data_IF_352876381234
#
_entry.id   IF_352876381234
#
_cell.length_a   1.000
_cell.length_b   1.000
_cell.length_c   1.000
_cell.angle_alpha   90.00
_cell.angle_beta   90.00
_cell.angle_gamma   90.00
#
_symmetry.space_group_name_H-M   'P 1'
#
loop_
_entity.id
_entity.type
_entity.pdbx_description
1 polymer ?
#
# COMPACT_ATOMS: atom_id res chain seq x y z
N UNK A 1 -13.98 13.21 -15.13
CA UNK A 1 -12.61 13.63 -15.15
C UNK A 1 -11.83 13.91 -14.17
N UNK A 2 -12.56 15.10 -13.67
CA UNK A 2 -11.78 15.54 -12.15
C UNK A 2 -11.48 14.49 -10.90
N UNK A 3 -12.77 13.99 -10.41
CA UNK A 3 -13.08 13.08 -10.05
C UNK A 3 -12.25 11.76 -9.56
N UNK A 4 -11.83 11.30 -10.90
CA UNK A 4 -10.97 10.05 -10.99
C UNK A 4 -9.28 11.00 -10.58
N UNK A 5 -9.38 11.96 -11.25
CA UNK A 5 -7.75 12.22 -10.96
C UNK A 5 -7.68 12.85 -9.04
N UNK A 6 -8.83 13.43 -8.62
CA UNK A 6 -8.47 13.62 -7.56
C UNK A 6 -8.64 12.00 -6.75
N UNK A 7 -9.34 11.03 -7.29
CA UNK A 7 -9.33 9.95 -6.45
C UNK A 7 -7.72 9.44 -6.23
N UNK A 8 -7.32 9.36 -7.62
CA UNK A 8 -6.00 8.63 -7.99
C UNK A 8 -4.96 9.50 -7.14
N UNK A 9 -5.10 10.55 -7.22
CA UNK A 9 -3.69 11.45 -5.91
C UNK A 9 -4.40 10.95 -4.52
N UNK A 10 -5.53 11.22 -4.03
CA UNK A 10 -5.88 10.95 -2.69
C UNK A 10 -4.85 9.12 -2.69
N UNK A 11 -5.22 7.98 -3.39
CA UNK A 11 -4.66 7.15 -3.22
C UNK A 11 -3.46 6.75 -3.20
N UNK A 12 -2.36 7.63 -3.83
CA UNK A 12 -1.51 7.90 -3.99
C UNK A 12 -0.96 8.63 -2.32
N UNK A 13 -1.64 9.56 -2.15
CA UNK A 13 -1.06 9.97 -0.89
C UNK A 13 -1.26 9.27 0.92
N UNK A 14 -2.49 8.21 0.72
CA UNK A 14 -2.60 7.28 1.17
C UNK A 14 -1.32 6.03 1.29
N UNK A 15 -1.04 5.64 0.15
CA UNK A 15 0.26 4.97 -0.23
C UNK A 15 1.72 5.68 0.36
N UNK A 16 1.97 6.70 0.20
CA UNK A 16 3.17 7.58 1.04
C UNK A 16 2.77 7.87 2.53
N UNK A 17 1.96 7.74 2.63
CA UNK A 17 1.68 7.67 4.33
C UNK A 17 1.55 6.19 5.10
N UNK A 18 1.35 5.28 4.56
CA UNK A 18 1.50 3.83 4.57
C UNK A 18 3.48 3.33 4.53
N UNK A 19 3.73 3.57 3.43
CA UNK A 19 5.30 3.23 3.61
C UNK A 19 5.71 4.06 4.59
N UNK A 20 5.77 5.56 5.31
CA UNK A 20 5.76 6.55 6.02
C UNK A 20 5.62 5.49 7.61
N UNK A 21 4.90 5.41 7.61
CA UNK A 21 3.88 5.13 9.07
C UNK A 21 5.06 3.77 9.34
N UNK A 22 5.44 2.91 8.33
CA UNK A 22 6.11 1.09 8.76
C UNK A 22 7.43 2.36 9.09
N UNK A 23 7.95 3.04 8.53
CA UNK A 23 8.98 3.68 8.65
C UNK A 23 9.63 4.30 10.30
N UNK A 24 8.91 5.02 10.54
CA UNK A 24 8.38 5.53 12.00
C UNK A 24 8.18 4.66 12.60
N UNK A 25 8.52 3.53 13.16
CA UNK A 25 7.52 2.19 13.77
C UNK A 25 6.46 2.77 14.40
N UNK A 26 5.21 3.26 13.45
CA UNK A 26 4.24 3.60 13.72
C UNK A 26 3.53 2.66 12.78
N UNK A 27 3.57 1.55 12.54
CA UNK A 27 2.88 0.51 11.73
C UNK A 27 1.73 1.22 11.37
N UNK A 28 1.36 1.71 10.10
CA UNK A 28 -0.05 1.52 10.28
C UNK A 28 -0.41 0.09 9.85
N UNK A 29 -1.62 -0.07 10.82
CA UNK A 29 -2.06 -1.24 11.27
C UNK A 29 -2.07 -2.20 10.44
N UNK A 30 -1.06 -3.29 9.91
CA UNK A 30 -1.09 -4.44 8.54
C UNK A 30 -2.59 -4.79 8.81
N UNK A 31 -3.45 -4.61 9.89
CA UNK A 31 -4.33 -5.42 9.93
C UNK A 31 -5.45 -4.71 9.38
N UNK A 32 -5.52 -3.75 9.78
CA UNK A 32 -6.17 -1.89 9.87
C UNK A 32 -6.73 -2.46 7.79
N UNK A 33 -5.04 -2.01 7.43
CA UNK A 33 -5.22 -2.30 5.85
C UNK A 33 -5.49 -3.52 5.04
N UNK A 34 -5.46 -4.51 5.61
CA UNK A 34 -5.82 -5.48 4.98
C UNK A 34 -7.26 -5.70 5.37
N UNK A 35 -7.96 -5.49 6.06
CA UNK A 35 -9.44 -5.58 6.74
C UNK A 35 -10.20 -4.81 5.44
N UNK A 36 -9.88 -3.44 5.21
CA UNK A 36 -9.83 -2.59 4.81
C UNK A 36 -9.97 -2.74 3.30
N UNK A 37 -9.16 -2.88 2.51
CA UNK A 37 -8.77 -3.81 1.16
C UNK A 37 -10.05 -5.49 1.22
N UNK A 38 -9.93 -5.89 1.63
CA UNK A 38 -10.63 -7.51 2.07
C UNK A 38 -12.00 -6.88 1.91
N UNK A 39 -12.87 -5.98 2.70
CA UNK A 39 -13.81 -5.15 2.87
C UNK A 39 -14.62 -4.74 1.32
N UNK A 40 -13.68 -3.88 0.55
CA UNK A 40 -13.57 -3.34 -0.35
C UNK A 40 -13.79 -3.96 -1.31
N UNK A 41 -13.05 -4.99 -1.25
CA UNK A 41 -12.73 -6.22 -2.27
C UNK A 41 -13.87 -7.41 -2.67
N UNK A 42 -14.53 -7.24 -1.36
CA UNK A 42 -15.40 -8.31 -1.64
C UNK A 42 -16.84 -7.81 -1.22
N UNK A 43 -16.97 -6.41 -1.70
CA UNK A 43 -18.35 -5.65 -1.96
C UNK A 43 -19.26 -5.90 -2.70
N UNK A 44 -20.36 -5.64 -2.71
CA UNK A 44 -20.93 -6.39 -3.95
C UNK A 44 -21.51 -4.99 -5.41
N UNK A 45 -20.52 -3.67 -4.57
CA UNK A 45 -20.44 -2.73 -5.65
C UNK A 45 -19.07 -2.61 -6.33
N UNK A 46 -18.70 -3.00 -7.67
CA UNK A 46 -18.31 -3.16 -8.79
C UNK A 46 -17.07 -1.89 -8.81
N UNK A 47 -17.55 -0.61 -8.06
CA UNK A 47 -16.92 0.96 -8.39
C UNK A 47 -15.51 0.92 -7.17
N UNK A 48 -16.66 -0.06 -5.68
CA UNK A 48 -15.27 -0.10 -4.61
C UNK A 48 -14.59 -1.48 -4.94
N UNK A 49 -14.84 -2.15 -5.57
CA UNK A 49 -13.79 -3.34 -6.00
C UNK A 49 -12.84 -2.55 -7.04
N UNK A 50 -13.23 -2.14 -7.83
CA UNK A 50 -12.19 -0.89 -8.87
C UNK A 50 -11.38 -0.20 -8.23
N UNK A 51 -11.82 0.51 -7.08
CA UNK A 51 -10.87 1.13 -5.81
C UNK A 51 -10.37 0.58 -4.92
N UNK A 52 -10.38 -0.56 -4.83
CA UNK A 52 -9.27 -1.27 -3.97
C UNK A 52 -7.87 -1.95 -5.11
N UNK A 53 -8.76 -2.48 -6.06
CA UNK A 53 -7.66 -2.19 -6.96
C UNK A 53 -6.81 -1.51 -7.45
N UNK A 54 -7.19 0.02 -7.23
CA UNK A 54 -6.48 1.09 -8.06
C UNK A 54 -5.42 1.65 -6.71
N UNK A 55 -6.13 1.54 -5.10
CA UNK A 55 -5.47 1.44 -4.25
C UNK A 55 -3.80 0.52 -4.12
N UNK A 56 -4.27 -0.96 -4.18
CA UNK A 56 -3.30 -1.98 -3.87
C UNK A 56 -2.32 -1.40 -5.20
N UNK A 57 -2.58 -1.30 -6.63
CA UNK A 57 -1.66 -0.74 -7.71
C UNK A 57 -0.47 0.46 -7.24
N UNK A 58 -1.43 1.17 -6.55
CA UNK A 58 -0.95 2.57 -5.94
C UNK A 58 0.35 2.00 -4.94
N UNK A 59 -0.33 1.15 -3.67
CA UNK A 59 0.34 0.70 -2.93
C UNK A 59 2.19 0.46 -3.31
N UNK A 60 1.29 -1.01 -4.64
CA UNK A 60 2.63 -1.47 -4.71
C UNK A 60 3.60 -0.54 -5.79
N UNK A 61 3.25 0.32 -6.71
CA UNK A 61 4.18 1.38 -6.81
C UNK A 61 5.28 2.46 -6.38
N UNK A 62 4.42 3.00 -5.30
CA UNK A 62 4.99 3.52 -4.18
C UNK A 62 6.24 2.64 -2.96
N UNK A 63 5.99 1.01 -3.16
CA UNK A 63 7.34 0.28 -2.63
C UNK A 63 7.85 -0.13 -3.61
N UNK A 64 7.51 -0.34 -4.94
CA UNK A 64 8.57 -0.87 -6.22
C UNK A 64 9.27 0.82 -6.35
N UNK A 65 9.15 1.81 -6.04
CA UNK A 65 9.74 3.09 -6.16
C UNK A 65 10.86 3.38 -5.00
N UNK A 66 11.80 2.89 -5.54
CA UNK A 66 13.30 3.75 -4.59
C UNK A 66 13.31 4.68 -4.49
N UNK A 67 12.46 6.23 -3.37
CA UNK A 67 12.66 7.41 -3.88
C UNK A 67 13.81 7.88 -3.25
N UNK A 68 14.62 8.28 -4.33
CA UNK A 68 16.34 8.90 -4.21
C UNK A 68 15.60 10.31 -3.19
N UNK A 69 15.49 10.36 -2.07
CA UNK A 69 15.11 11.20 -1.20
C UNK A 69 16.35 11.52 -0.47
N UNK A 70 17.92 12.08 -1.04
CA UNK A 70 18.91 12.40 -0.96
C UNK A 70 18.49 13.06 -0.18
N UNK A 71 17.60 14.24 0.01
CA UNK A 71 16.80 15.34 0.45
C UNK A 71 16.70 15.44 1.88
N UNK A 72 16.21 13.95 2.13
CA UNK A 72 15.24 14.02 3.38
C UNK A 72 15.75 13.02 4.51
N UNK A 73 16.94 12.61 3.74
CA UNK A 73 17.86 11.41 4.96
C UNK A 73 17.48 10.17 4.61
N UNK A 74 16.59 9.45 3.81
CA UNK A 74 16.24 8.69 3.35
C UNK A 74 17.14 7.62 2.77
N UNK A 75 17.67 6.47 3.51
CA UNK A 75 18.75 5.80 2.76
C UNK A 75 17.97 4.84 1.88
N UNK A 76 19.04 4.34 0.48
CA UNK A 76 18.75 3.11 -0.34
C UNK A 76 18.33 1.97 0.46
N UNK A 77 19.05 1.68 1.74
CA UNK A 77 18.80 0.82 2.84
C UNK A 77 17.16 0.53 3.03
N UNK A 78 16.88 1.97 3.59
CA UNK A 78 15.16 1.90 3.85
C UNK A 78 14.51 1.31 2.47
N UNK A 79 14.38 1.63 1.63
CA UNK A 79 13.69 1.39 0.44
C UNK A 79 13.45 -0.62 0.17
N UNK A 80 14.61 -1.16 0.25
CA UNK A 80 15.11 -2.27 0.42
C UNK A 80 13.98 -2.96 1.82
N UNK A 81 14.03 -2.28 2.99
CA UNK A 81 13.93 -3.42 4.12
C UNK A 81 11.95 -2.89 3.81
N UNK A 82 11.61 -2.01 3.66
CA UNK A 82 10.19 -1.00 3.38
C UNK A 82 9.92 -2.39 2.33
N UNK A 83 10.27 -2.46 1.39
CA UNK A 83 9.98 -3.23 0.20
C UNK A 83 10.12 -4.60 0.97
N UNK A 84 10.74 -5.69 1.31
CA UNK A 84 11.30 -6.44 2.09
C UNK A 84 9.82 -6.67 3.59
N UNK A 85 9.87 -5.55 3.92
CA UNK A 85 8.29 -6.06 5.12
C UNK A 85 6.86 -6.03 4.29
N UNK A 86 6.99 -4.88 3.13
CA UNK A 86 5.71 -5.36 2.18
C UNK A 86 5.42 -7.04 1.47
N UNK A 87 6.51 -7.49 1.21
CA UNK A 87 6.57 -8.71 0.70
C UNK A 87 6.50 -10.05 1.41
N UNK A 88 7.30 -9.58 2.71
CA UNK A 88 7.33 -10.76 3.68
C UNK A 88 5.84 -10.86 4.57
N UNK A 89 5.26 -9.20 5.32
CA UNK A 89 3.70 -9.29 5.66
C UNK A 89 2.74 -9.46 5.07
N UNK A 90 3.11 -8.74 3.80
CA UNK A 90 1.40 -8.24 3.34
C UNK A 90 1.29 -9.38 1.99
N UNK A 91 2.31 -10.09 1.21
CA UNK A 91 2.00 -10.54 -0.15
C UNK A 91 1.97 -12.16 0.00
N UNK A 92 2.78 -12.77 1.00
CA UNK A 92 3.64 -14.09 1.36
C UNK A 92 2.23 -14.43 2.28
N UNK A 93 2.10 -13.93 3.01
CA UNK A 93 1.38 -14.99 4.37
C UNK A 93 -0.39 -14.67 3.65
N UNK A 94 -0.33 -14.24 2.94
CA UNK A 94 -2.19 -13.82 2.61
C UNK A 94 -2.49 -15.41 1.22
N UNK A 95 -0.93 -14.96 0.43
CA UNK A 95 -0.96 -16.12 -0.73
C UNK A 95 -1.32 -17.50 -0.34
N UNK A 96 -0.71 -17.97 1.31
CA UNK A 96 -0.58 -18.80 2.10
C UNK A 96 -1.46 -19.51 2.47
N UNK A 97 -2.37 -18.39 3.04
CA UNK A 97 -3.49 -18.52 4.26
C UNK A 97 -4.87 -18.73 3.24
N UNK A 98 -4.84 -18.46 1.74
CA UNK A 98 -6.03 -18.73 1.20
C UNK A 98 -5.55 -20.12 0.27
N UNK A 99 -5.43 -20.87 0.76
CA UNK A 99 -5.06 -22.13 0.28
C UNK A 99 -5.83 -23.68 1.70
N UNK A 100 -6.21 -22.71 2.62
CA UNK A 100 -7.24 -23.66 3.26
C UNK A 100 -8.26 -23.49 3.60
#
# INVERSE_FOLDING_TARGET
RASKLIRTEMLRACAKLLKRSIFDGKACDADMLDQTVHFLLTNEDPQLQAIACEFIEAIAHEFATSWRSSNLGISFDFHVRARHSFEFLLLIPKLINHKH
#
